data_IF_943304648973
#
_entry.id   IF_943304648973
#
_cell.length_a   1.000
_cell.length_b   1.000
_cell.length_c   1.000
_cell.angle_alpha   90.00
_cell.angle_beta   90.00
_cell.angle_gamma   90.00
#
_symmetry.space_group_name_H-M   'P 1'
#
loop_
_entity.id
_entity.type
_entity.pdbx_description
1 polymer ?
#
# COMPACT_ATOMS: atom_id res chain seq x y z
N UNK A 1 7.18 9.60 13.06
CA UNK A 1 5.55 9.20 13.36
C UNK A 1 4.97 8.82 11.62
N UNK A 2 5.14 7.84 11.90
CA UNK A 2 4.28 6.87 10.47
C UNK A 2 2.83 6.85 10.44
N UNK A 3 1.99 7.03 9.45
CA UNK A 3 0.66 6.74 9.31
C UNK A 3 0.61 5.94 8.48
N UNK A 4 -0.31 4.80 8.79
CA UNK A 4 -1.02 3.68 8.34
C UNK A 4 -2.38 4.33 7.37
N UNK A 5 -2.97 4.50 5.95
CA UNK A 5 -4.16 4.83 5.70
C UNK A 5 -4.87 3.56 4.73
N UNK A 6 -5.73 2.94 5.91
CA UNK A 6 -6.55 1.83 5.51
C UNK A 6 -8.15 2.34 4.36
N UNK A 7 -8.19 1.47 2.85
CA UNK A 7 -8.93 1.98 2.23
C UNK A 7 -10.31 1.15 3.42
N UNK A 8 -11.45 1.23 3.23
CA UNK A 8 -12.42 0.44 3.63
C UNK A 8 -13.04 -0.53 3.09
N UNK A 9 -12.32 -0.56 1.86
CA UNK A 9 -13.01 -1.78 1.15
C UNK A 9 -11.59 -2.90 0.87
N UNK A 10 -10.59 -2.50 1.53
CA UNK A 10 -9.97 -3.48 2.01
C UNK A 10 -10.77 -4.58 3.29
N UNK A 11 -11.82 -5.11 2.84
CA UNK A 11 -12.90 -5.80 3.85
C UNK A 11 -12.69 -7.45 3.80
N UNK A 12 -11.62 -7.56 2.62
CA UNK A 12 -11.32 -8.92 3.10
C UNK A 12 -10.22 -9.58 4.00
N UNK A 13 -9.16 -7.96 4.58
CA UNK A 13 -8.35 -8.13 5.43
C UNK A 13 -8.59 -6.91 7.03
N UNK A 14 -9.26 -6.02 6.26
CA UNK A 14 -10.20 -5.40 7.53
C UNK A 14 -11.07 -6.07 8.64
N UNK A 15 -10.98 -7.47 8.93
CA UNK A 15 -11.23 -8.17 10.21
C UNK A 15 -10.96 -7.01 11.14
N UNK A 16 -11.72 -6.95 12.40
CA UNK A 16 -11.56 -5.84 13.23
C UNK A 16 -10.57 -6.64 14.34
N UNK A 17 -10.10 -7.92 14.23
CA UNK A 17 -9.16 -8.66 15.21
C UNK A 17 -7.51 -8.58 14.16
N UNK A 18 -7.51 -8.68 13.30
CA UNK A 18 -6.41 -8.16 12.11
C UNK A 18 -5.96 -6.95 12.52
N UNK A 19 -6.88 -5.77 12.50
CA UNK A 19 -6.53 -4.62 12.52
C UNK A 19 -6.12 -4.18 14.14
N UNK A 20 -6.39 -4.62 15.19
CA UNK A 20 -5.85 -4.57 16.40
C UNK A 20 -4.91 -5.08 16.82
N UNK A 21 -4.33 -6.49 15.95
CA UNK A 21 -2.98 -7.26 16.08
C UNK A 21 -2.43 -6.12 15.34
N UNK A 22 -2.28 -5.37 14.08
CA UNK A 22 -1.59 -4.77 13.54
C UNK A 22 -1.31 -3.24 14.30
N UNK A 23 -2.35 -2.98 14.56
CA UNK A 23 -1.72 -1.97 15.76
C UNK A 23 -1.06 -2.40 17.06
N UNK A 24 -1.32 -3.02 17.71
CA UNK A 24 -0.29 -3.37 18.89
C UNK A 24 1.38 -4.01 18.39
N UNK A 25 1.50 -4.20 16.97
CA UNK A 25 2.47 -4.49 16.49
C UNK A 25 3.35 -3.58 16.43
N UNK A 26 2.39 -2.33 15.73
CA UNK A 26 3.10 -1.15 15.19
C UNK A 26 2.95 0.09 16.31
N UNK A 27 3.38 0.18 17.18
CA UNK A 27 3.04 1.20 18.56
C UNK A 27 2.88 2.28 18.05
N UNK A 28 4.34 2.52 17.29
CA UNK A 28 4.76 3.69 16.72
C UNK A 28 4.30 4.51 15.38
N UNK A 29 2.87 3.71 15.10
CA UNK A 29 2.13 4.21 13.50
C UNK A 29 0.95 4.59 13.71
N UNK A 30 0.66 5.29 13.70
CA UNK A 30 -0.69 5.91 13.20
C UNK A 30 -1.35 5.47 12.08
N UNK A 31 -2.87 4.75 12.64
CA UNK A 31 -3.65 4.01 12.05
C UNK A 31 -5.17 5.02 11.61
N UNK A 32 -4.85 5.43 10.50
CA UNK A 32 -6.60 6.84 10.01
C UNK A 32 -7.05 5.44 8.95
N UNK A 33 -8.67 5.39 9.20
CA UNK A 33 -9.38 4.72 8.13
C UNK A 33 -9.31 6.07 7.38
N UNK A 34 -9.11 5.75 6.28
CA UNK A 34 -9.84 6.67 4.83
C UNK A 34 -11.01 6.20 4.81
N UNK A 35 -11.99 7.34 4.63
CA UNK A 35 -13.50 7.31 4.24
C UNK A 35 -13.56 7.90 2.47
N UNK A 36 -12.70 6.99 1.78
CA UNK A 36 -13.08 7.02 0.51
C UNK A 36 -14.81 7.42 -0.23
N UNK A 37 -15.26 8.81 -0.41
CA UNK A 37 -16.46 8.87 -0.95
C UNK A 37 -16.36 8.23 -2.02
N UNK A 38 -15.42 8.28 -2.90
CA UNK A 38 -15.45 7.64 -4.41
C UNK A 38 -13.70 6.94 -4.42
N UNK A 39 -13.97 5.92 -5.28
CA UNK A 39 -13.33 5.21 -5.81
C UNK A 39 -12.39 5.51 -6.60
N UNK A 40 -12.11 7.15 -7.49
CA UNK A 40 -11.45 7.50 -8.04
C UNK A 40 -10.35 8.26 -7.66
N UNK A 41 -9.39 8.55 -8.80
CA UNK A 41 -8.40 9.45 -7.96
C UNK A 41 -8.53 10.59 -7.72
N UNK A 42 -9.35 11.42 -8.04
CA UNK A 42 -9.45 12.68 -7.11
C UNK A 42 -9.99 12.59 -5.64
N UNK A 43 -11.14 11.67 -5.75
CA UNK A 43 -11.47 10.85 -4.07
C UNK A 43 -10.07 10.61 -3.60
N UNK A 44 -9.43 9.34 -3.70
CA UNK A 44 -8.11 9.12 -3.04
C UNK A 44 -7.11 10.59 -2.80
N UNK A 45 -6.76 11.54 -3.55
CA UNK A 45 -5.78 12.30 -3.61
C UNK A 45 -6.64 13.16 -2.27
N UNK A 46 -7.79 13.48 -2.54
CA UNK A 46 -8.67 14.47 -1.31
C UNK A 46 -8.59 13.87 0.02
N UNK A 47 -8.90 12.68 0.11
CA UNK A 47 -8.85 11.63 1.12
C UNK A 47 -7.21 11.92 2.12
N UNK A 48 -6.70 11.09 0.58
CA UNK A 48 -5.47 11.46 1.43
C UNK A 48 -4.75 12.98 1.66
N UNK A 49 -5.14 14.13 1.27
CA UNK A 49 -4.63 15.31 2.00
C UNK A 49 -5.17 15.48 2.95
N UNK A 50 -6.79 15.22 3.31
CA UNK A 50 -7.60 15.77 4.09
C UNK A 50 -6.53 14.65 5.39
N UNK A 51 -6.47 13.48 5.29
CA UNK A 51 -6.06 12.71 6.70
C UNK A 51 -4.32 13.32 7.15
N UNK A 52 -3.60 13.90 6.01
CA UNK A 52 -2.20 14.59 6.02
C UNK A 52 -2.39 15.71 6.92
N UNK A 53 -3.99 16.55 6.53
CA UNK A 53 -3.72 18.10 7.25
C UNK A 53 -4.34 17.49 8.59
N UNK A 54 -5.31 16.24 9.08
CA UNK A 54 -5.73 16.44 10.05
C UNK A 54 -4.65 15.59 11.05
N UNK A 55 -3.33 15.13 10.80
CA UNK A 55 -2.61 14.21 11.87
C UNK A 55 -1.34 15.45 11.63
N UNK A 56 -0.96 16.33 11.02
CA UNK A 56 0.21 16.89 10.92
C UNK A 56 1.57 16.03 10.17
N UNK A 57 1.17 15.74 8.89
CA UNK A 57 2.40 14.56 9.11
C UNK A 57 2.74 14.84 7.44
N UNK A 58 3.53 14.47 7.06
CA UNK A 58 3.86 14.94 5.22
C UNK A 58 4.13 13.38 4.73
N UNK A 59 3.58 13.97 3.25
CA UNK A 59 3.23 12.27 2.43
C UNK A 59 4.64 11.27 2.58
N UNK A 60 6.04 11.76 2.58
CA UNK A 60 6.80 10.34 2.34
C UNK A 60 6.42 9.83 4.39
N UNK A 61 5.98 9.85 5.02
CA UNK A 61 5.81 9.13 6.50
C UNK A 61 4.17 8.48 6.42
N UNK A 62 3.66 8.17 4.68
CA UNK A 62 2.63 7.86 4.82
C UNK A 62 2.48 6.47 4.35
N UNK A 63 2.13 5.18 4.83
CA UNK A 63 2.15 4.09 3.71
C UNK A 63 0.26 4.14 3.66
N UNK A 64 -0.03 4.01 2.91
CA UNK A 64 -1.10 3.41 1.68
C UNK A 64 -1.45 1.58 2.17
N UNK A 65 -2.30 1.10 2.56
CA UNK A 65 -3.16 0.44 1.99
C UNK A 65 -4.51 0.04 1.50
N UNK A 66 -4.54 -0.71 0.40
CA UNK A 66 -5.64 -0.64 -0.36
C UNK A 66 -5.79 -1.93 -1.17
N UNK A 67 -6.78 -2.34 -1.43
CA UNK A 67 -7.11 -3.81 -2.34
C UNK A 67 -8.01 -3.73 -3.59
N UNK A 68 -7.84 -4.44 -4.27
CA UNK A 68 -8.64 -4.47 -6.01
C UNK A 68 -8.41 -3.00 -6.56
N UNK A 69 -9.42 -2.38 -6.91
CA UNK A 69 -9.03 -1.19 -7.99
C UNK A 69 -8.94 -0.38 -6.97
N UNK A 70 -9.18 -0.12 -5.85
CA UNK A 70 -8.65 0.94 -4.69
C UNK A 70 -6.93 1.05 -4.87
N UNK A 71 -6.30 -0.62 -4.52
CA UNK A 71 -5.18 -0.45 -4.43
C UNK A 71 -4.34 -0.67 -6.10
N UNK A 72 -4.79 -0.78 -7.08
CA UNK A 72 -4.70 -0.03 -8.30
C UNK A 72 -4.76 1.06 -8.73
N UNK A 73 -5.49 2.21 -8.60
CA UNK A 73 -5.97 3.58 -8.34
C UNK A 73 -4.81 4.36 -7.29
N UNK A 74 -4.19 3.87 -6.13
CA UNK A 74 -3.09 4.52 -5.71
C UNK A 74 -2.00 3.78 -5.95
N UNK A 75 -1.54 2.75 -6.39
CA UNK A 75 -0.05 2.42 -7.33
C UNK A 75 -0.25 3.10 -8.21
N UNK A 76 -1.22 3.56 -9.48
CA UNK A 76 -1.25 4.67 -10.63
C UNK A 76 -0.67 5.93 -10.55
N UNK A 77 -1.33 6.58 -9.51
CA UNK A 77 -0.96 7.45 -8.69
C UNK A 77 -0.18 7.97 -8.44
N UNK A 78 0.98 6.73 -7.51
CA UNK A 78 1.96 6.88 -6.93
C UNK A 78 3.00 6.62 -8.38
N UNK A 79 2.99 5.82 -9.47
CA UNK A 79 3.57 5.27 -10.47
C UNK A 79 3.98 6.28 -11.13
N UNK A 80 2.47 7.48 -11.63
CA UNK A 80 2.41 8.80 -11.92
C UNK A 80 3.54 10.11 -11.13
N UNK A 81 3.72 9.64 -10.31
CA UNK A 81 4.05 10.78 -9.20
C UNK A 81 3.31 11.68 -8.70
N UNK A 82 1.86 11.77 -8.79
CA UNK A 82 1.03 12.43 -8.50
C UNK A 82 0.71 12.13 -6.91
N UNK A 83 1.17 11.16 -6.04
CA UNK A 83 0.93 10.43 -4.48
C UNK A 83 2.09 9.89 -4.09
N UNK A 84 2.53 11.08 -3.96
CA UNK A 84 3.89 10.66 -2.99
C UNK A 84 3.50 10.50 -1.95
N UNK A 85 4.72 8.88 -1.71
CA UNK A 85 4.28 8.43 0.09
C UNK A 85 4.64 7.74 0.21
N UNK A 86 5.36 7.19 1.45
CA UNK A 86 6.54 6.36 2.24
C UNK A 86 6.49 5.07 1.41
N UNK A 87 4.99 4.63 1.31
CA UNK A 87 4.90 3.14 0.75
C UNK A 87 3.47 2.91 0.33
N UNK A 88 3.21 2.19 -0.55
CA UNK A 88 2.04 1.33 -0.71
C UNK A 88 1.96 0.05 -0.44
N UNK A 89 1.11 -0.90 0.05
CA UNK A 89 0.17 -2.30 0.51
C UNK A 89 -0.57 -2.42 -0.37
N UNK A 90 -0.88 -3.08 -2.07
CA UNK A 90 -1.98 -3.23 -2.86
C UNK A 90 -1.91 -4.63 -2.89
N UNK A 91 -3.10 -5.37 -2.35
CA UNK A 91 -3.40 -6.43 -2.57
C UNK A 91 -4.93 -7.10 -3.56
N UNK A 92 -4.31 -7.48 -4.46
CA UNK A 92 -5.24 -7.87 -5.67
C UNK A 92 -5.39 -6.72 -6.79
N UNK A 93 -4.38 -5.89 -6.55
CA UNK A 93 -4.75 -4.86 -7.55
C UNK A 93 -4.38 -5.28 -8.72
N UNK A 94 -5.14 -5.55 -9.84
CA UNK A 94 -5.31 -5.54 -11.26
C UNK A 94 -3.89 -5.65 -12.11
N UNK A 95 -3.56 -6.50 -12.65
CA UNK A 95 -2.22 -6.92 -13.05
C UNK A 95 -1.73 -6.43 -14.35
N UNK A 96 -2.81 -6.09 -14.95
CA UNK A 96 -2.91 -5.46 -16.45
C UNK A 96 -1.79 -3.86 -16.57
N UNK A 97 -1.55 -3.97 -17.87
CA UNK A 97 -0.61 -3.25 -18.41
C UNK A 97 -0.74 -1.40 -18.29
N UNK A 98 0.15 -0.85 -17.23
CA UNK A 98 0.14 0.47 -17.37
C UNK A 98 0.02 1.33 -18.70
N UNK A 99 -1.28 2.12 -18.84
CA UNK A 99 -1.59 2.83 -19.62
C UNK A 99 -0.75 4.07 -19.88
N UNK A 100 0.32 4.29 -19.00
CA UNK A 100 1.28 5.26 -18.94
C UNK A 100 2.62 4.87 -18.98
N UNK A 101 3.39 6.00 -18.80
CA UNK A 101 5.46 5.50 -18.52
C UNK A 101 5.51 5.86 -16.78
N UNK A 102 6.09 5.14 -15.96
CA UNK A 102 6.71 5.12 -14.45
C UNK A 102 7.33 6.20 -14.68
N UNK A 103 7.13 7.15 -13.61
CA UNK A 103 7.90 8.30 -13.05
C UNK A 103 8.67 7.65 -12.12
N UNK A 104 9.78 7.72 -12.15
CA UNK A 104 10.87 7.83 -10.71
C UNK A 104 10.31 8.14 -9.46
N UNK A 105 9.88 6.69 -8.73
CA UNK A 105 9.44 7.56 -7.37
C UNK A 105 10.25 6.77 -6.15
N UNK A 106 10.37 7.33 -4.94
CA UNK A 106 11.00 6.58 -3.60
C UNK A 106 9.86 6.23 -3.09
N UNK A 107 8.65 5.72 -3.48
CA UNK A 107 7.48 5.00 -3.19
C UNK A 107 7.79 3.41 -3.09
N UNK A 108 7.67 3.04 -1.48
CA UNK A 108 8.44 1.68 -1.45
C UNK A 108 7.04 0.54 -2.23
N UNK A 109 7.07 0.09 -2.82
CA UNK A 109 5.62 -0.71 -3.60
C UNK A 109 6.06 -2.31 -2.70
N UNK A 110 4.59 -2.80 -2.32
CA UNK A 110 4.20 -4.06 -1.98
C UNK A 110 3.31 -4.46 -2.33
N UNK A 111 3.53 -5.82 -3.05
CA UNK A 111 1.99 -6.31 -3.88
C UNK A 111 1.63 -7.63 -2.90
N UNK A 112 0.57 -8.14 -2.95
CA UNK A 112 0.01 -9.50 -2.67
C UNK A 112 -0.74 -9.41 -3.75
N UNK A 113 -0.59 -10.70 -4.30
CA UNK A 113 -1.03 -10.99 -5.55
C UNK A 113 -1.55 -12.77 -5.29
N UNK A 114 -2.92 -12.61 -5.21
CA UNK A 114 -3.66 -13.79 -5.73
C UNK A 114 -3.43 -14.82 -7.09
N UNK A 115 -2.44 -15.72 -7.28
CA UNK A 115 -2.04 -16.35 -8.79
C UNK A 115 -3.75 -17.30 -8.94
N UNK A 116 -3.80 -16.27 -9.77
CA UNK A 116 -5.27 -16.46 -11.36
C UNK A 116 -4.42 -17.13 -12.29
N UNK A 117 -4.86 -18.74 -12.71
CA UNK A 117 -3.89 -18.96 -13.66
C UNK A 117 -4.47 -18.57 -14.90
N UNK A 118 -5.29 -18.05 -14.91
CA UNK A 118 -6.03 -17.34 -16.28
C UNK A 118 -5.19 -15.68 -16.66
N UNK A 119 -4.79 -15.35 -15.84
CA UNK A 119 -4.44 -14.00 -15.82
C UNK A 119 -3.06 -13.95 -16.48
N UNK A 120 -3.11 -12.70 -17.75
CA UNK A 120 -1.69 -12.92 -18.13
C UNK A 120 -0.86 -11.97 -17.56
N UNK A 121 0.02 -13.20 -16.82
CA UNK A 121 1.28 -12.76 -15.89
C UNK A 121 1.97 -11.48 -16.97
N UNK A 122 2.15 -10.11 -16.04
CA UNK A 122 2.86 -9.87 -16.55
C UNK A 122 3.08 -8.32 -16.99
N UNK A 123 2.62 -7.84 -17.05
CA UNK A 123 2.48 -5.78 -17.51
C UNK A 123 2.96 -5.38 -16.43
N UNK A 124 1.99 -4.77 -15.31
CA UNK A 124 2.60 -4.10 -14.09
C UNK A 124 3.84 -5.15 -14.10
N UNK A 125 4.43 -5.80 -13.21
CA UNK A 125 4.92 -6.59 -12.41
C UNK A 125 6.47 -6.36 -13.40
N UNK A 126 6.24 -6.81 -14.82
CA UNK A 126 7.35 -6.32 -15.90
C UNK A 126 8.05 -5.32 -15.77
N UNK A 127 6.66 -4.11 -15.83
CA UNK A 127 7.03 -2.92 -15.76
C UNK A 127 7.52 -2.24 -14.36
N UNK A 128 7.62 -2.62 -13.23
CA UNK A 128 8.08 -2.31 -11.83
C UNK A 128 9.33 -2.72 -12.22
N UNK A 129 9.76 -4.24 -12.17
CA UNK A 129 11.06 -4.20 -12.72
C UNK A 129 11.87 -3.60 -13.18
N UNK A 130 10.87 -3.29 -14.61
CA UNK A 130 11.63 -3.10 -15.47
C UNK A 130 12.54 -1.03 -15.20
N UNK A 131 11.46 -0.29 -14.38
CA UNK A 131 11.79 0.21 -13.86
C UNK A 131 12.66 0.83 -12.72
N UNK A 132 13.19 -0.28 -11.90
CA UNK A 132 14.37 -0.59 -11.08
C UNK A 132 13.70 0.12 -9.66
N UNK A 133 12.22 -0.23 -9.19
CA UNK A 133 11.76 0.52 -8.09
C UNK A 133 12.07 -0.13 -6.78
N UNK A 134 11.75 0.15 -5.67
CA UNK A 134 11.78 -0.53 -4.31
C UNK A 134 10.58 -1.29 -4.10
N UNK A 135 10.23 -1.98 -5.20
CA UNK A 135 9.42 -3.47 -5.13
C UNK A 135 9.02 -4.77 -4.94
N UNK A 136 8.36 -5.34 -4.11
CA UNK A 136 8.38 -6.66 -3.35
C UNK A 136 6.74 -7.16 -3.92
N UNK A 137 7.21 -8.38 -3.83
CA UNK A 137 5.65 -8.97 -4.90
C UNK A 137 5.46 -10.45 -4.31
N UNK A 138 4.82 -10.36 -3.19
CA UNK A 138 4.29 -11.94 -2.72
C UNK A 138 2.95 -12.76 -3.66
N UNK A 139 3.31 -13.80 -4.41
CA UNK A 139 2.23 -14.23 -4.58
C UNK A 139 1.58 -15.60 -3.94
N UNK A 140 0.67 -15.39 -3.79
CA UNK A 140 -0.23 -16.15 -3.34
C UNK A 140 -0.85 -17.70 -4.07
N UNK A 141 -0.41 -18.45 -3.93
CA UNK A 141 -1.10 -19.37 -4.99
C UNK A 141 -2.20 -20.73 -4.19
N UNK A 142 -2.83 -19.95 -3.76
CA UNK A 142 -4.17 -20.33 -2.59
C UNK A 142 -5.42 -20.08 -3.46
N UNK A 143 -5.81 -21.21 -3.63
CA UNK A 143 -7.56 -21.46 -3.96
C UNK A 143 -8.24 -20.55 -3.25
N UNK A 144 -9.41 -19.97 -3.83
CA UNK A 144 -10.07 -18.95 -2.77
C UNK A 144 -10.76 -19.56 -1.85
N UNK A 145 -10.25 -19.36 -0.25
CA UNK A 145 -11.16 -19.86 1.00
C UNK A 145 -10.39 -19.30 2.07
N UNK A 146 -10.91 -19.25 3.49
CA UNK A 146 -10.21 -19.14 4.51
C UNK A 146 -8.72 -19.50 4.27
N UNK A 147 -8.08 -20.00 4.09
CA UNK A 147 -6.46 -20.49 3.94
C UNK A 147 -6.23 -18.74 3.41
N UNK A 148 -6.26 -18.64 1.78
CA UNK A 148 -5.89 -17.59 1.16
C UNK A 148 -6.27 -16.02 1.95
N UNK A 149 -7.47 -16.07 2.48
CA UNK A 149 -7.43 -14.63 3.51
C UNK A 149 -6.46 -14.86 4.50
N UNK A 150 -5.98 -15.77 5.27
CA UNK A 150 -5.37 -16.11 6.33
C UNK A 150 -3.54 -15.65 5.55
N UNK A 151 -3.17 -16.02 4.47
CA UNK A 151 -2.33 -16.18 3.99
C UNK A 151 -2.16 -14.36 3.40
N UNK A 152 -2.97 -13.96 2.87
CA UNK A 152 -3.32 -12.44 2.82
C UNK A 152 -2.76 -11.50 3.87
N UNK A 153 -3.93 -12.06 4.16
CA UNK A 153 -3.46 -11.00 5.97
C UNK A 153 -2.19 -11.01 6.56
N UNK A 154 -1.35 -12.41 6.49
CA UNK A 154 -0.28 -12.74 7.27
C UNK A 154 0.94 -11.77 6.11
N UNK A 155 0.96 -12.16 4.78
CA UNK A 155 1.60 -11.21 3.98
C UNK A 155 1.80 -9.45 3.62
N UNK A 156 0.56 -9.36 4.15
CA UNK A 156 0.18 -7.82 4.46
C UNK A 156 0.69 -7.62 5.70
N UNK A 157 0.50 -8.01 6.85
CA UNK A 157 1.05 -8.10 8.54
C UNK A 157 2.27 -7.86 7.73
N UNK A 158 3.28 -8.77 6.98
CA UNK A 158 5.22 -8.84 7.06
C UNK A 158 5.49 -7.40 6.18
N UNK A 159 4.40 -6.57 5.49
CA UNK A 159 5.10 -5.79 4.00
C UNK A 159 4.74 -4.24 5.22
N UNK A 160 3.40 -4.21 6.03
CA UNK A 160 3.29 -3.01 6.94
C UNK A 160 4.44 -3.07 8.07
N UNK A 161 4.71 -4.54 8.56
CA UNK A 161 5.90 -3.95 9.62
C UNK A 161 6.85 -3.62 8.79
N UNK A 162 7.35 -4.50 7.88
CA UNK A 162 8.71 -4.05 7.25
C UNK A 162 8.68 -2.25 7.00
N UNK A 163 7.60 -1.63 6.09
CA UNK A 163 7.41 -0.41 6.07
C UNK A 163 7.34 0.43 6.96
N UNK A 164 7.00 0.22 7.93
CA UNK A 164 6.59 0.91 9.81
C UNK A 164 8.35 1.16 9.90
N UNK A 165 8.69 0.21 9.98
CA UNK A 165 9.86 0.17 10.55
C UNK A 165 11.20 1.05 9.98
N UNK A 166 10.82 1.03 8.17
CA UNK A 166 11.90 1.34 7.44
C UNK A 166 11.22 3.38 7.46
N UNK A 167 10.67 3.62 7.28
CA UNK A 167 9.98 4.64 7.12
C UNK A 167 10.22 5.47 8.63
N UNK A 168 10.02 4.76 9.43
CA UNK A 168 10.35 5.03 11.03
C UNK A 168 11.96 5.14 11.33
N UNK A 169 12.69 4.59 10.59
CA UNK A 169 14.76 4.94 10.87
C UNK A 169 14.66 5.86 10.32
N UNK A 170 14.25 6.17 8.71
CA UNK A 170 14.50 7.47 7.85
C UNK A 170 13.84 8.36 8.61
N UNK A 171 13.05 8.73 9.29
CA UNK A 171 12.26 9.96 10.11
C UNK A 171 13.28 10.27 11.04
N UNK A 172 13.95 9.24 11.91
CA UNK A 172 14.93 9.37 12.96
C UNK A 172 16.08 10.34 12.82
N UNK A 173 16.94 9.67 11.54
CA UNK A 173 17.65 10.28 10.89
C UNK A 173 17.75 11.47 10.43
N UNK A 174 17.29 11.69 9.80
CA UNK A 174 16.79 12.72 9.01
C UNK A 174 16.44 14.12 10.09
N UNK A 175 16.30 13.94 11.58
CA UNK A 175 16.35 14.74 12.74
C UNK A 175 17.44 15.19 12.71
N UNK A 176 18.15 14.89 12.74
CA UNK A 176 19.46 14.69 13.66
C UNK A 176 20.54 15.92 12.89
N UNK A 177 20.26 16.49 11.67
CA UNK A 177 21.61 17.39 11.24
C UNK A 177 20.98 18.93 11.76
N UNK A 178 21.91 19.25 12.09
CA UNK A 178 21.48 21.12 12.31
C UNK A 178 21.85 21.73 11.18
#
# INVERSE_FOLDING_TARGET
MVGVLAAPDAASIAVPETFARWRRLTPLATWLPIELREASYAGILSSVADALDRVGMIPRQLILLGEGSVARHMLELALRGELPCGGIVAIDAATDALPFHIVPTVTAIRLVVHRNDDAPQASLIGALRAADLDARIIHLDLTAGRGAEAAAASATETFVLELVATIGRRTTDGAGEP
#
